data_IF_723506906290
#
_entry.id   IF_723506906290
#
_cell.length_a   1.000
_cell.length_b   1.000
_cell.length_c   1.000
_cell.angle_alpha   90.00
_cell.angle_beta   90.00
_cell.angle_gamma   90.00
#
_symmetry.space_group_name_H-M   'P 1'
#
loop_
_entity.id
_entity.type
_entity.pdbx_description
1 polymer ?
#
# COMPACT_ATOMS: atom_id res chain seq x y z
N UNK A 1 -2.65 11.71 3.82
CA UNK A 1 -3.10 10.16 4.56
C UNK A 1 -2.69 9.98 3.13
N UNK A 2 -2.39 8.53 3.11
CA UNK A 2 -1.40 7.40 2.40
C UNK A 2 -2.64 6.69 2.55
N UNK A 3 -2.52 6.12 1.15
CA UNK A 3 -3.32 4.49 1.38
C UNK A 3 -2.25 3.27 1.51
N UNK A 4 -2.58 2.94 2.33
CA UNK A 4 -1.79 0.93 2.49
C UNK A 4 -2.23 -0.03 1.56
N UNK A 5 -1.00 0.19 0.22
CA UNK A 5 -1.46 -1.12 -0.74
C UNK A 5 -1.93 -2.90 -0.08
N UNK A 6 -1.78 -2.97 0.89
CA UNK A 6 -2.02 -4.84 1.57
C UNK A 6 -2.77 -4.32 1.73
N UNK A 7 -3.40 -3.48 2.72
CA UNK A 7 -4.90 -3.64 3.35
C UNK A 7 -5.73 -2.71 3.37
N UNK A 8 -5.81 -1.85 2.03
CA UNK A 8 -6.26 -1.01 1.82
C UNK A 8 -6.72 0.40 2.46
N UNK A 9 -6.21 0.39 3.81
CA UNK A 9 -6.41 1.17 4.92
C UNK A 9 -6.37 2.52 4.81
N UNK A 10 -6.47 3.97 5.08
CA UNK A 10 -6.35 4.80 5.42
C UNK A 10 -4.96 5.06 6.36
N UNK A 11 -3.53 5.47 6.13
CA UNK A 11 -2.60 5.49 6.95
C UNK A 11 -2.53 6.92 6.80
N UNK A 12 -2.04 7.56 7.98
CA UNK A 12 -1.62 8.60 8.31
C UNK A 12 -0.02 8.83 8.17
N UNK A 13 0.47 10.02 7.50
CA UNK A 13 2.31 9.85 6.85
C UNK A 13 2.78 9.70 8.14
N UNK A 14 2.74 10.79 8.86
CA UNK A 14 2.82 11.27 9.84
C UNK A 14 2.95 10.15 11.17
N UNK A 15 2.01 9.02 11.60
CA UNK A 15 1.76 8.55 11.88
C UNK A 15 1.88 7.08 11.57
N UNK A 16 2.62 6.64 10.47
CA UNK A 16 2.65 5.22 9.55
C UNK A 16 3.98 4.98 10.84
N UNK A 17 3.54 3.74 11.40
CA UNK A 17 4.81 2.72 11.80
C UNK A 17 5.74 2.34 11.01
N UNK A 18 5.58 1.99 9.54
CA UNK A 18 6.12 1.49 9.05
C UNK A 18 6.19 2.13 7.62
N UNK A 19 7.22 2.21 6.99
CA UNK A 19 7.22 2.77 5.16
C UNK A 19 7.84 1.96 4.54
N UNK A 20 8.00 1.68 3.28
CA UNK A 20 8.86 1.23 2.26
C UNK A 20 9.09 2.40 1.36
N UNK A 21 10.47 2.27 0.53
CA UNK A 21 10.47 3.03 -0.97
C UNK A 21 10.39 1.94 -2.07
N UNK A 22 9.38 2.41 -3.25
CA UNK A 22 9.41 1.50 -4.60
C UNK A 22 9.06 2.22 -5.66
N UNK A 23 9.92 1.91 -6.19
CA UNK A 23 9.83 2.97 -7.49
C UNK A 23 10.21 4.29 -7.58
N UNK A 24 11.07 4.71 -6.23
CA UNK A 24 11.46 6.15 -6.20
C UNK A 24 9.64 7.28 -5.43
N UNK A 25 8.72 5.91 -4.94
CA UNK A 25 7.56 6.21 -4.31
C UNK A 25 8.18 5.80 -2.82
N UNK A 26 7.21 6.65 -1.78
CA UNK A 26 7.32 5.92 -0.37
C UNK A 26 5.92 6.05 -0.36
N UNK A 27 5.86 4.80 0.12
CA UNK A 27 4.70 4.38 0.80
C UNK A 27 4.77 3.80 2.19
N UNK A 28 3.17 4.37 2.88
CA UNK A 28 3.13 4.29 4.37
C UNK A 28 2.36 3.16 4.39
N UNK A 29 2.41 2.45 5.56
CA UNK A 29 1.74 0.97 6.26
C UNK A 29 1.42 1.52 7.34
N UNK A 30 0.54 0.56 7.97
CA UNK A 30 -0.13 0.83 9.41
C UNK A 30 0.47 0.25 10.21
N UNK A 31 1.28 -0.87 9.72
CA UNK A 31 2.64 -1.56 10.62
C UNK A 31 3.33 -2.44 9.73
N UNK A 32 4.30 -3.07 10.62
CA UNK A 32 5.01 -4.10 9.92
C UNK A 32 4.83 -5.21 9.45
N UNK A 33 3.63 -5.36 9.54
CA UNK A 33 3.26 -7.13 8.93
C UNK A 33 2.70 -6.59 7.48
N UNK A 34 2.28 -5.12 7.24
CA UNK A 34 1.86 -4.93 6.15
C UNK A 34 3.04 -4.20 5.17
N UNK A 35 4.22 -3.96 5.61
CA UNK A 35 5.48 -3.11 5.21
C UNK A 35 5.92 -4.63 4.82
N UNK A 36 5.87 -5.78 5.42
CA UNK A 36 6.41 -6.82 5.10
C UNK A 36 6.19 -7.68 3.86
N UNK A 37 4.81 -7.93 3.74
CA UNK A 37 4.23 -8.40 2.73
C UNK A 37 3.63 -7.53 1.91
N UNK A 38 4.06 -6.35 1.67
CA UNK A 38 4.20 -5.50 0.48
C UNK A 38 5.73 -5.88 -0.01
N UNK A 39 6.53 -5.63 0.89
CA UNK A 39 8.54 -5.86 0.32
C UNK A 39 8.71 -6.96 -0.17
N UNK A 40 7.55 -8.79 0.29
CA UNK A 40 7.22 -9.47 -0.73
C UNK A 40 6.70 -9.54 -2.55
N UNK A 41 5.64 -8.97 -2.42
CA UNK A 41 5.10 -8.78 -3.43
C UNK A 41 4.66 -7.42 -3.93
N UNK A 42 5.52 -6.32 -4.10
CA UNK A 42 5.24 -4.97 -4.29
C UNK A 42 4.48 -4.75 -5.61
N UNK A 43 4.43 -5.29 -6.55
CA UNK A 43 4.09 -5.24 -8.12
C UNK A 43 2.36 -5.61 -7.57
N UNK A 44 2.16 -6.89 -6.75
CA UNK A 44 0.66 -7.26 -6.87
C UNK A 44 0.08 -6.13 -5.97
N UNK A 45 0.32 -5.47 -4.89
CA UNK A 45 0.29 -4.77 -4.47
C UNK A 45 -0.30 -3.41 -4.74
N UNK A 46 0.53 -3.08 -5.52
CA UNK A 46 0.45 -1.69 -6.18
C UNK A 46 -0.34 -1.95 -7.69
N UNK A 47 -0.52 -2.93 -8.37
CA UNK A 47 -1.46 -3.50 -9.56
C UNK A 47 -2.29 -3.67 -9.22
N UNK A 48 -2.99 -2.55 -8.22
CA UNK A 48 -4.52 -2.79 -8.17
C UNK A 48 -4.97 -1.59 -8.86
N UNK A 49 -4.86 -1.23 -10.09
CA UNK A 49 -5.68 -0.96 -11.18
C UNK A 49 -6.98 -1.67 -10.76
N UNK A 50 -7.83 -1.23 -10.31
CA UNK A 50 -9.30 -1.81 -10.45
C UNK A 50 -9.80 -1.15 -11.53
N UNK A 51 -10.02 -1.87 -12.52
CA UNK A 51 -11.26 -1.95 -13.51
C UNK A 51 -12.30 -2.21 -12.74
N UNK A 52 -12.72 -1.75 -11.71
CA UNK A 52 -14.31 -1.79 -11.67
C UNK A 52 -15.40 -1.03 -12.75
N UNK A 53 -15.18 -1.45 -13.96
CA UNK A 53 -16.19 -1.47 -14.82
C UNK A 53 -16.52 -2.99 -14.59
N UNK A 54 -17.83 -2.78 -13.36
CA UNK A 54 -18.38 -4.04 -13.40
C UNK A 54 -19.64 -3.27 -12.87
N UNK A 55 -20.47 -2.56 -14.34
CA UNK A 55 -21.82 -2.05 -14.05
C UNK A 55 -22.40 -2.99 -16.11
N UNK A 56 -22.47 -4.20 -15.57
CA UNK A 56 -23.93 -4.74 -16.57
C UNK A 56 -25.01 -3.89 -16.70
#
# INVERSE_FOLDING_TARGET
MAKDPVCGMEVDERKAEATSTYNGKTYYFCGRGCKNAFDKEPEKHLGGKKSQSHSC
#
